data_IF_489382511738
#
_entry.id   IF_489382511738
#
_cell.length_a   1.000
_cell.length_b   1.000
_cell.length_c   1.000
_cell.angle_alpha   90.00
_cell.angle_beta   90.00
_cell.angle_gamma   90.00
#
_symmetry.space_group_name_H-M   'P 1'
#
loop_
_entity.id
_entity.type
_entity.pdbx_description
1 polymer ?
#
# COMPACT_ATOMS: atom_id res chain seq x y z
N UNK A 1 -15.03 27.43 0.69
CA UNK A 1 -14.33 25.98 1.90
C UNK A 1 -15.92 24.96 2.86
N UNK A 2 -15.93 24.13 1.95
CA UNK A 2 -17.27 23.04 2.45
C UNK A 2 -17.34 22.30 3.19
N UNK A 3 -17.02 22.75 4.78
CA UNK A 3 -16.71 21.62 5.68
C UNK A 3 -17.73 20.84 6.05
N UNK A 4 -17.75 19.61 5.80
CA UNK A 4 -18.36 18.58 5.58
C UNK A 4 -17.80 17.52 6.96
N UNK A 5 -19.15 18.15 8.10
CA UNK A 5 -18.64 17.29 9.31
C UNK A 5 -19.66 15.68 9.01
N UNK A 6 -18.75 14.57 9.21
CA UNK A 6 -18.76 13.45 9.41
C UNK A 6 -20.12 13.31 10.35
N UNK A 7 -21.15 12.33 9.45
CA UNK A 7 -22.35 11.78 10.83
C UNK A 7 -21.71 10.50 11.14
N UNK A 8 -22.79 10.50 12.28
CA UNK A 8 -21.83 9.17 13.45
C UNK A 8 -22.35 8.08 12.86
N UNK A 9 -22.83 7.45 11.73
CA UNK A 9 -23.63 6.72 11.02
C UNK A 9 -22.84 5.67 10.46
N UNK A 10 -21.32 5.68 10.30
CA UNK A 10 -20.28 5.08 9.39
C UNK A 10 -19.85 3.43 10.14
N UNK A 11 -20.75 2.46 10.04
CA UNK A 11 -20.08 1.16 10.05
C UNK A 11 -19.25 0.28 9.17
N UNK A 12 -19.13 1.10 8.12
CA UNK A 12 -18.52 1.15 7.13
C UNK A 12 -17.00 1.55 7.09
N UNK A 13 -16.66 2.46 8.34
CA UNK A 13 -15.78 2.83 8.65
C UNK A 13 -15.11 2.12 9.75
N UNK A 14 -15.67 1.02 10.07
CA UNK A 14 -14.93 -0.19 11.61
C UNK A 14 -13.97 -1.15 10.55
N UNK A 15 -14.25 -1.57 9.40
CA UNK A 15 -13.41 -2.29 8.98
C UNK A 15 -12.50 -2.27 7.81
N UNK A 16 -12.55 -1.27 7.30
CA UNK A 16 -11.62 -1.20 5.94
C UNK A 16 -10.47 -0.07 6.67
N UNK A 17 -9.05 -0.30 6.01
CA UNK A 17 -8.02 0.19 6.00
C UNK A 17 -8.36 1.66 5.15
N UNK A 18 -7.62 2.90 5.21
CA UNK A 18 -7.29 3.54 4.27
C UNK A 18 -6.62 2.97 2.91
N UNK A 19 -5.63 2.04 3.34
CA UNK A 19 -5.01 1.48 2.46
C UNK A 19 -6.10 0.39 1.14
N UNK A 20 -6.92 -0.29 1.88
CA UNK A 20 -7.87 -0.76 1.29
C UNK A 20 -8.74 -0.02 0.20
N UNK A 21 -9.38 1.16 0.97
CA UNK A 21 -10.23 1.97 -0.02
C UNK A 21 -9.63 2.75 -1.20
N UNK A 22 -8.45 2.96 -0.84
CA UNK A 22 -7.60 4.04 -1.94
C UNK A 22 -7.34 3.00 -3.24
N UNK A 23 -6.84 1.33 -2.43
CA UNK A 23 -5.89 0.81 -3.15
C UNK A 23 -7.43 0.18 -4.14
N UNK A 24 -9.05 -0.23 -3.90
CA UNK A 24 -9.91 -0.50 -4.57
C UNK A 24 -10.37 0.39 -5.56
N UNK A 25 -10.20 1.67 -5.03
CA UNK A 25 -10.57 3.04 -6.23
C UNK A 25 -9.69 2.87 -6.81
N UNK A 26 -8.44 2.86 -6.72
CA UNK A 26 -7.29 2.77 -7.90
C UNK A 26 -7.85 1.44 -9.02
N UNK A 27 -7.74 0.51 -8.20
CA UNK A 27 -8.63 -0.81 -9.20
C UNK A 27 -9.80 -0.75 -9.77
N UNK A 28 -10.30 0.08 -9.76
CA UNK A 28 -11.69 0.70 -9.99
C UNK A 28 -11.41 1.45 -11.73
N UNK A 29 -10.49 2.19 -11.00
CA UNK A 29 -10.18 3.60 -12.41
C UNK A 29 -9.15 2.78 -13.10
N UNK A 30 -8.28 1.98 -12.97
CA UNK A 30 -7.11 1.86 -14.14
C UNK A 30 -8.09 1.12 -15.03
N UNK A 31 -9.01 0.15 -15.04
CA UNK A 31 -9.86 -0.46 -16.18
C UNK A 31 -10.89 0.34 -16.61
N UNK A 32 -11.23 1.54 -16.16
CA UNK A 32 -11.72 2.64 -16.59
C UNK A 32 -11.38 3.89 -17.22
N UNK A 33 -10.13 4.05 -17.40
CA UNK A 33 -9.75 5.33 -18.17
C UNK A 33 -9.59 5.41 -19.61
N UNK A 34 -9.51 6.28 -19.80
CA UNK A 34 -9.00 6.14 -21.57
C UNK A 34 -7.70 6.52 -21.42
N UNK A 35 -6.74 5.64 -22.30
CA UNK A 35 -5.51 6.38 -22.64
C UNK A 35 -4.89 6.36 -24.14
N UNK A 36 -3.98 7.28 -24.22
CA UNK A 36 -3.76 8.67 -25.10
C UNK A 36 -3.16 7.31 -26.32
N UNK A 37 -2.65 6.38 -26.37
CA UNK A 37 -2.44 5.30 -27.58
C UNK A 37 -3.09 3.92 -27.12
N UNK A 38 -3.43 2.87 -28.24
CA UNK A 38 -3.60 1.88 -27.74
C UNK A 38 -2.95 1.11 -26.97
N UNK A 39 -1.45 0.60 -27.59
CA UNK A 39 -0.23 0.21 -26.86
C UNK A 39 -0.35 0.59 -25.05
N UNK A 40 -0.36 1.76 -24.51
CA UNK A 40 -0.70 2.15 -23.21
C UNK A 40 -1.77 1.31 -22.65
N UNK A 41 -2.66 1.15 -23.39
CA UNK A 41 -3.93 0.91 -22.67
C UNK A 41 -3.94 -0.23 -22.76
N UNK A 42 -3.61 -1.89 -23.91
CA UNK A 42 -3.40 -3.00 -24.13
C UNK A 42 -2.43 -3.40 -22.72
N UNK A 43 -1.34 -2.15 -22.69
CA UNK A 43 -0.51 -2.98 -21.26
C UNK A 43 -0.92 -2.21 -20.24
N UNK A 44 -1.70 -1.87 -19.90
CA UNK A 44 -2.40 -1.14 -18.34
C UNK A 44 -3.61 -2.14 -18.34
N UNK A 45 -4.10 -2.73 -19.31
CA UNK A 45 -5.41 -4.09 -18.88
C UNK A 45 -4.92 -5.35 -18.43
N UNK A 46 -3.34 -5.35 -19.68
CA UNK A 46 -2.75 -6.50 -18.77
C UNK A 46 -2.05 -6.76 -17.70
N UNK A 47 -1.81 -5.19 -16.93
CA UNK A 47 -0.41 -5.57 -16.04
C UNK A 47 -1.69 -4.46 -14.60
N UNK A 48 -2.32 -4.07 -14.95
CA UNK A 48 -2.74 -3.19 -13.88
C UNK A 48 -2.26 -2.58 -13.11
N UNK A 49 -1.30 -1.76 -13.62
CA UNK A 49 -0.38 -1.00 -12.01
C UNK A 49 -1.24 -0.29 -11.77
N UNK A 50 -1.10 0.11 -10.12
CA UNK A 50 -1.54 1.13 -9.85
C UNK A 50 -0.60 1.96 -8.53
N UNK A 51 -0.63 2.94 -8.54
CA UNK A 51 0.53 4.17 -7.75
C UNK A 51 -0.33 4.22 -6.45
N UNK A 52 -0.13 3.15 -5.65
CA UNK A 52 -0.24 3.97 -3.72
C UNK A 52 0.75 4.59 -3.28
N UNK A 53 0.97 5.40 -2.31
CA UNK A 53 2.07 6.32 -1.59
C UNK A 53 1.35 6.78 -1.06
N UNK A 54 2.23 7.44 -0.07
CA UNK A 54 1.74 8.57 1.06
C UNK A 54 2.55 9.89 0.64
N UNK A 55 1.93 10.49 1.24
CA UNK A 55 2.80 12.28 1.59
C UNK A 55 2.77 12.24 2.83
N UNK A 56 3.50 14.29 3.10
CA UNK A 56 3.41 14.38 3.95
C UNK A 56 4.52 13.61 5.44
N UNK A 57 5.53 12.74 4.77
CA UNK A 57 6.28 12.09 5.97
C UNK A 57 7.01 13.06 6.73
N UNK A 58 7.55 14.06 6.22
CA UNK A 58 8.67 15.01 7.02
C UNK A 58 7.56 15.66 8.36
N UNK A 59 5.89 15.62 7.88
CA UNK A 59 5.45 16.18 9.09
C UNK A 59 5.02 15.43 10.18
N UNK A 60 4.89 14.00 9.94
CA UNK A 60 4.75 12.67 10.73
C UNK A 60 6.08 12.68 11.66
N UNK A 61 7.15 12.69 10.68
CA UNK A 61 8.51 12.88 11.71
C UNK A 61 8.55 13.86 12.45
N UNK A 62 8.51 15.43 12.21
CA UNK A 62 8.54 16.27 12.96
C UNK A 62 7.39 16.22 14.06
N UNK A 63 6.13 15.45 14.02
CA UNK A 63 5.23 15.25 15.19
C UNK A 63 5.99 14.16 16.11
N UNK A 64 6.15 13.43 15.59
CA UNK A 64 7.31 12.36 16.50
C UNK A 64 8.26 13.16 16.73
N UNK A 65 9.08 14.18 16.52
CA UNK A 65 10.16 14.54 17.11
C UNK A 65 11.21 14.15 16.65
N UNK A 66 11.16 13.40 15.46
CA UNK A 66 12.77 12.75 14.41
C UNK A 66 13.02 13.95 13.72
N UNK A 67 14.45 13.83 13.67
CA UNK A 67 15.10 14.61 12.50
C UNK A 67 14.39 13.65 11.18
N UNK A 68 14.55 14.25 9.84
CA UNK A 68 14.15 13.83 8.43
C UNK A 68 15.15 12.87 8.33
N UNK A 69 16.71 13.06 8.46
CA UNK A 69 17.36 12.26 8.30
C UNK A 69 18.39 11.53 9.29
N UNK A 70 17.45 10.93 9.70
CA UNK A 70 18.20 9.98 11.12
C UNK A 70 17.47 8.11 10.76
N UNK A 71 18.35 7.55 11.96
CA UNK A 71 18.51 6.08 11.40
C UNK A 71 16.72 5.79 12.01
N UNK A 72 16.01 6.70 12.53
CA UNK A 72 14.70 6.67 13.75
C UNK A 72 13.85 6.67 12.22
N UNK A 73 14.61 8.02 11.99
CA UNK A 73 13.31 8.78 10.87
C UNK A 73 12.81 7.63 9.48
N UNK A 74 14.55 7.21 9.10
CA UNK A 74 14.24 6.08 8.17
C UNK A 74 13.45 4.90 8.13
N UNK A 75 13.99 4.47 9.35
CA UNK A 75 13.26 3.33 10.12
C UNK A 75 11.55 3.33 9.88
N UNK A 76 10.55 4.36 10.41
CA UNK A 76 9.80 4.64 10.88
C UNK A 76 9.12 4.90 8.96
N UNK A 77 9.72 5.71 8.07
CA UNK A 77 9.55 5.47 6.59
C UNK A 77 9.46 3.66 6.03
N UNK A 78 10.40 3.29 6.43
CA UNK A 78 10.19 1.68 6.13
C UNK A 78 9.35 0.99 6.62
N UNK A 79 9.01 1.28 8.10
CA UNK A 79 7.72 0.55 8.53
C UNK A 79 6.48 1.00 7.87
N UNK A 80 6.19 2.46 7.50
CA UNK A 80 5.39 2.25 6.74
C UNK A 80 5.09 1.93 5.78
N UNK A 81 5.77 1.99 5.05
CA UNK A 81 6.47 1.61 3.73
C UNK A 81 6.05 0.15 3.61
N UNK A 82 6.57 -0.72 4.33
CA UNK A 82 6.30 -2.26 4.66
C UNK A 82 4.86 -2.55 4.68
N UNK A 83 3.93 -1.91 5.77
CA UNK A 83 3.20 -1.78 6.28
C UNK A 83 1.63 -1.77 4.94
N UNK A 84 2.01 -0.07 4.50
CA UNK A 84 1.36 0.02 3.19
C UNK A 84 1.23 -0.88 2.20
N UNK A 85 2.70 -1.63 1.45
CA UNK A 85 2.78 -2.34 0.94
C UNK A 85 2.00 -4.02 1.21
N UNK A 86 2.39 -4.32 2.71
CA UNK A 86 1.54 -5.69 2.95
C UNK A 86 0.03 -5.70 2.82
N UNK A 87 -0.40 -4.52 3.46
CA UNK A 87 -2.52 -4.18 3.35
C UNK A 87 -2.19 -4.31 1.83
N UNK A 88 -1.76 -3.34 0.79
CA UNK A 88 -1.64 -3.44 -0.85
C UNK A 88 -1.90 -4.85 -1.10
N UNK A 89 -1.07 -5.05 -1.31
CA UNK A 89 -0.96 -6.98 -1.75
C UNK A 89 -1.87 -7.99 -1.09
N UNK A 90 -2.22 -7.82 0.03
CA UNK A 90 -3.25 -8.26 0.46
C UNK A 90 -4.47 -8.17 0.14
N UNK A 91 -5.13 -6.65 -0.13
CA UNK A 91 -6.27 -6.22 -0.44
C UNK A 91 -6.31 -6.59 -1.96
N UNK A 92 -5.50 -6.37 -3.23
CA UNK A 92 -5.30 -6.91 -4.19
C UNK A 92 -5.18 -8.49 -4.04
N UNK A 93 -4.46 -9.20 -3.31
CA UNK A 93 -5.34 -10.92 -3.65
C UNK A 93 -6.45 -10.99 -3.38
N UNK A 94 -7.11 -10.40 -2.60
CA UNK A 94 -8.66 -10.35 -1.92
C UNK A 94 -9.82 -10.11 -2.99
N UNK A 95 -8.70 -9.37 -4.07
CA UNK A 95 -9.97 -8.57 -5.37
C UNK A 95 -9.80 -9.72 -6.35
N UNK A 96 -8.43 -10.20 -6.65
CA UNK A 96 -7.62 -11.64 -7.80
C UNK A 96 -8.79 -12.61 -7.28
N UNK A 97 -8.73 -12.86 -6.05
CA UNK A 97 -9.90 -14.51 -5.56
C UNK A 97 -11.04 -14.29 -5.86
N UNK A 98 -11.75 -13.16 -6.83
CA UNK A 98 -13.19 -12.80 -6.93
C UNK A 98 -13.25 -12.64 -8.36
N UNK A 99 -12.09 -11.91 -8.82
CA UNK A 99 -12.03 -11.41 -10.25
C UNK A 99 -11.05 -11.67 -11.02
N UNK A 100 -10.25 -12.79 -10.44
CA UNK A 100 -9.41 -13.53 -11.12
C UNK A 100 -7.79 -12.49 -11.09
N UNK A 101 -7.08 -13.18 -11.63
CA UNK A 101 -5.74 -12.20 -11.24
C UNK A 101 -5.59 -11.42 -12.16
N UNK A 102 -4.40 -10.18 -12.84
CA UNK A 102 -4.53 -9.43 -14.35
C UNK A 102 -3.60 -10.33 -14.92
N UNK A 103 -3.48 -9.94 -16.29
CA UNK A 103 -2.97 -10.88 -17.08
C UNK A 103 -1.60 -11.76 -17.21
N UNK A 104 -0.90 -10.44 -16.74
CA UNK A 104 0.65 -10.45 -16.83
C UNK A 104 0.93 -11.15 -15.25
N UNK A 105 0.36 -11.43 -14.38
CA UNK A 105 0.76 -11.99 -12.85
C UNK A 105 1.75 -13.31 -13.45
N UNK A 106 1.49 -14.08 -14.14
CA UNK A 106 2.51 -15.34 -13.84
C UNK A 106 3.41 -15.12 -14.22
N UNK A 107 4.24 -13.83 -15.21
CA UNK A 107 5.32 -12.96 -16.14
C UNK A 107 5.70 -12.36 -14.48
N UNK A 108 4.92 -11.35 -13.16
CA UNK A 108 5.32 -10.94 -12.67
C UNK A 108 5.59 -11.59 -11.30
N UNK A 109 5.01 -13.00 -10.80
CA UNK A 109 5.03 -13.65 -9.81
C UNK A 109 6.18 -13.48 -9.25
N UNK A 110 7.07 -14.10 -9.54
CA UNK A 110 8.78 -14.56 -8.70
C UNK A 110 9.23 -12.91 -8.18
N UNK A 111 8.98 -11.61 -9.50
CA UNK A 111 9.67 -10.36 -8.44
C UNK A 111 8.67 -10.03 -7.29
N UNK A 112 7.60 -9.87 -8.36
CA UNK A 112 6.27 -9.42 -6.50
C UNK A 112 6.84 -10.43 -5.43
N UNK A 113 6.96 -11.62 -5.43
CA UNK A 113 6.75 -12.78 -4.06
C UNK A 113 8.39 -11.40 -3.55
N UNK A 114 9.27 -11.75 -4.22
CA UNK A 114 10.78 -11.08 -4.27
C UNK A 114 10.80 -9.71 -3.10
N UNK A 115 9.52 -8.81 -3.44
CA UNK A 115 9.81 -8.07 -3.00
C UNK A 115 8.96 -8.24 -1.38
N UNK A 116 7.72 -8.75 -1.88
CA UNK A 116 7.13 -8.95 -0.74
C UNK A 116 8.17 -9.74 0.86
N UNK A 117 9.41 -10.88 -0.22
CA UNK A 117 10.00 -11.35 1.29
C UNK A 117 11.25 -10.49 1.58
N UNK A 118 11.21 -9.48 0.57
CA UNK A 118 12.18 -8.55 1.17
C UNK A 118 12.03 -7.35 2.15
N UNK A 119 10.48 -7.24 1.94
CA UNK A 119 9.48 -6.68 3.22
C UNK A 119 9.81 -7.59 4.56
N UNK A 120 9.11 -8.64 4.22
CA UNK A 120 9.34 -9.46 5.63
C UNK A 120 10.90 -9.88 6.42
N UNK A 121 11.53 -10.08 5.53
CA UNK A 121 13.04 -10.84 6.08
C UNK A 121 13.53 -8.74 6.91
N UNK A 122 13.23 -8.02 6.20
CA UNK A 122 13.09 -6.64 7.03
C UNK A 122 12.51 -6.23 8.26
N UNK A 123 11.65 -6.82 8.24
CA UNK A 123 10.88 -6.70 9.17
C UNK A 123 10.78 -7.58 10.59
N UNK A 124 11.99 -8.79 10.12
CA UNK A 124 12.23 -9.82 11.31
C UNK A 124 13.38 -9.51 11.75
N UNK A 125 14.01 -8.93 11.31
CA UNK A 125 15.33 -7.98 11.88
C UNK A 125 15.35 -7.27 12.82
N UNK A 126 13.97 -6.56 12.63
CA UNK A 126 13.63 -5.59 13.44
C UNK A 126 12.77 -5.81 14.98
N UNK A 127 12.52 -7.50 14.93
CA UNK A 127 11.74 -7.77 15.71
C UNK A 127 12.80 -8.88 16.75
N UNK A 128 13.46 -9.08 16.10
CA UNK A 128 14.85 -9.55 16.78
C UNK A 128 15.71 -8.52 17.18
N UNK A 129 15.52 -7.14 17.09
CA UNK A 129 16.07 -6.11 17.76
C UNK A 129 15.43 -5.81 19.14
N UNK A 130 14.10 -6.47 19.47
CA UNK A 130 13.77 -6.13 20.30
C UNK A 130 13.82 -6.92 21.35
N UNK A 131 14.19 -6.74 22.68
CA UNK A 131 14.73 -7.49 24.22
C UNK A 131 13.05 -7.76 24.33
N UNK A 132 13.34 -8.82 24.16
CA UNK A 132 11.65 -9.77 25.05
C UNK A 132 11.23 -9.08 26.38
N UNK A 133 11.56 -7.98 26.70
CA UNK A 133 11.04 -7.74 27.79
C UNK A 133 10.69 -6.39 28.24
N UNK A 134 9.32 -6.26 27.50
CA UNK A 134 7.58 -5.01 27.90
C UNK A 134 7.35 -6.10 27.75
N UNK A 135 6.49 -6.71 28.52
CA UNK A 135 5.30 -7.31 29.05
C UNK A 135 4.06 -6.83 30.05
#
# INVERSE_FOLDING_TARGET
MMTVRPSADSTWRASATPIEIVFTAQEILVGNADYPTEAIGETTRAFRQLGLGYANLGALLMALGLPYDSDEGRSVAAALTSLMTGYAYRTSARIADRMGAFEGYEHNREPMLGVLEMHREAAELLDSAVPSGVG
#
